data_IF_450290883614
#
_entry.id   IF_450290883614
#
_cell.length_a   1.000
_cell.length_b   1.000
_cell.length_c   1.000
_cell.angle_alpha   90.00
_cell.angle_beta   90.00
_cell.angle_gamma   90.00
#
_symmetry.space_group_name_H-M   'P 1'
#
loop_
_entity.id
_entity.type
_entity.pdbx_description
1 polymer ?
#
# COMPACT_ATOMS: atom_id res chain seq x y z
N UNK A 1 -3.37 1.90 -15.14
CA UNK A 1 -1.43 1.65 -14.90
C UNK A 1 -2.35 -0.07 -14.23
N UNK A 2 -1.42 -0.90 -14.45
CA UNK A 2 -1.41 -2.54 -14.31
C UNK A 2 -1.39 -2.56 -12.54
N UNK A 3 -1.89 -3.35 -12.06
CA UNK A 3 -1.63 -3.79 -10.69
C UNK A 3 -0.72 -3.99 -10.10
N UNK A 4 0.33 -4.55 -10.51
CA UNK A 4 1.70 -4.88 -10.15
C UNK A 4 2.70 -3.43 -10.16
N UNK A 5 2.47 -2.53 -11.21
CA UNK A 5 2.85 -1.37 -11.62
C UNK A 5 2.65 -0.39 -10.68
N UNK A 6 1.44 -0.40 -9.91
CA UNK A 6 1.09 0.63 -8.60
C UNK A 6 1.61 -0.22 -7.35
N UNK A 7 1.52 -1.28 -7.36
CA UNK A 7 2.48 -1.77 -6.17
C UNK A 7 4.13 -1.90 -5.92
N UNK A 8 4.53 -1.51 -7.39
CA UNK A 8 6.31 -0.86 -7.56
C UNK A 8 6.40 -0.26 -7.00
N UNK A 9 5.28 0.44 -7.36
CA UNK A 9 5.64 2.37 -7.23
C UNK A 9 5.49 2.71 -5.61
N UNK A 10 4.36 2.37 -5.18
CA UNK A 10 4.14 2.03 -4.00
C UNK A 10 5.47 1.49 -2.72
N UNK A 11 5.75 0.47 -3.09
CA UNK A 11 7.37 -0.18 -2.39
C UNK A 11 8.22 1.11 -2.67
N UNK A 12 8.16 1.66 -3.72
CA UNK A 12 9.42 2.59 -4.23
C UNK A 12 9.64 3.77 -3.19
N UNK A 13 8.62 3.96 -3.14
CA UNK A 13 8.13 5.17 -2.45
C UNK A 13 8.51 4.89 -0.79
N UNK A 14 8.08 3.89 -0.72
CA UNK A 14 7.74 3.18 0.90
C UNK A 14 9.35 3.16 1.58
N UNK A 15 9.98 2.87 0.37
CA UNK A 15 11.54 2.56 0.89
C UNK A 15 12.33 4.03 1.47
N UNK A 16 12.17 5.05 0.86
CA UNK A 16 12.41 6.30 0.89
C UNK A 16 12.50 6.68 2.39
N UNK A 17 13.24 6.99 2.81
CA UNK A 17 12.90 7.59 4.87
C UNK A 17 11.99 8.62 4.59
N UNK A 18 11.21 8.49 5.62
CA UNK A 18 10.39 9.45 5.85
C UNK A 18 11.00 10.78 5.83
N UNK A 19 9.86 12.18 5.13
CA UNK A 19 10.49 13.42 5.51
C UNK A 19 10.05 13.78 6.42
N UNK A 20 9.60 15.04 7.02
CA UNK A 20 9.13 15.88 7.65
C UNK A 20 7.63 15.91 7.76
N UNK A 21 7.53 16.52 6.38
CA UNK A 21 6.12 16.39 5.95
C UNK A 21 5.73 15.02 6.21
N UNK A 22 5.90 14.07 6.30
CA UNK A 22 5.31 13.01 6.59
C UNK A 22 4.95 12.33 7.64
N UNK A 23 6.23 12.75 8.79
CA UNK A 23 6.36 12.75 9.96
C UNK A 23 5.25 13.71 10.99
N UNK A 24 4.85 15.15 10.02
CA UNK A 24 4.09 15.66 10.96
C UNK A 24 2.73 15.20 10.53
N UNK A 25 2.14 14.22 9.53
CA UNK A 25 0.97 13.50 9.10
C UNK A 25 1.25 12.41 9.71
N UNK A 26 2.22 12.28 10.58
CA UNK A 26 1.63 10.97 11.59
C UNK A 26 2.43 9.79 11.31
N UNK A 27 3.11 9.45 10.13
CA UNK A 27 3.46 8.69 9.63
C UNK A 27 4.77 8.35 10.81
N UNK A 28 5.49 6.83 11.24
CA UNK A 28 6.51 6.30 12.00
C UNK A 28 7.26 5.81 11.07
N UNK A 29 8.49 5.55 11.43
CA UNK A 29 9.57 4.79 10.92
C UNK A 29 8.78 3.30 10.38
N UNK A 30 8.50 2.74 11.62
CA UNK A 30 7.68 1.48 11.83
C UNK A 30 6.63 1.51 11.21
N UNK A 31 5.75 2.19 11.13
CA UNK A 31 4.23 2.42 10.68
C UNK A 31 4.89 2.16 8.75
N UNK A 32 5.73 3.02 8.20
CA UNK A 32 6.33 2.78 6.86
C UNK A 32 6.76 1.54 6.98
N UNK A 33 7.52 1.16 7.46
CA UNK A 33 8.01 -0.29 7.07
C UNK A 33 6.73 -1.23 7.33
N UNK A 34 6.02 -1.16 7.83
CA UNK A 34 4.82 -2.32 8.22
C UNK A 34 3.73 -2.26 6.59
N UNK A 35 3.89 -0.88 6.26
CA UNK A 35 3.29 -0.86 5.32
C UNK A 35 3.60 -1.15 3.74
N UNK A 36 5.31 -0.94 3.65
CA UNK A 36 6.23 -1.41 2.58
C UNK A 36 6.14 -2.89 2.83
N UNK A 37 6.01 -3.62 3.72
CA UNK A 37 6.09 -5.12 3.75
C UNK A 37 5.01 -6.04 3.47
N UNK A 38 4.16 -5.27 4.00
CA UNK A 38 2.75 -5.71 3.43
C UNK A 38 2.65 -5.26 1.94
N UNK A 39 2.57 -4.59 1.61
CA UNK A 39 2.94 -4.29 0.40
C UNK A 39 3.66 -5.10 -0.94
N UNK A 40 4.78 -5.28 -0.03
CA UNK A 40 5.48 -6.24 -0.53
C UNK A 40 5.04 -7.83 -0.61
N UNK A 41 4.59 -7.70 0.06
CA UNK A 41 3.86 -9.36 0.30
C UNK A 41 3.09 -9.45 -0.69
N UNK A 42 1.89 -9.09 -1.14
CA UNK A 42 0.96 -8.77 -2.12
C UNK A 42 1.21 -9.00 -3.32
N UNK A 43 2.44 -7.99 -3.55
CA UNK A 43 2.99 -7.91 -5.01
C UNK A 43 4.11 -9.78 -5.13
N UNK A 44 4.02 -10.08 -4.47
CA UNK A 44 5.38 -11.07 -4.27
C UNK A 44 4.19 -12.44 -4.63
N UNK A 45 3.15 -12.42 -3.69
CA UNK A 45 1.80 -13.77 -4.51
C UNK A 45 1.31 -13.41 -5.59
N UNK A 46 1.41 -12.07 -6.27
CA UNK A 46 1.26 -11.85 -7.30
C UNK A 46 1.82 -12.16 -8.64
N UNK A 47 2.62 -11.63 -8.38
CA UNK A 47 3.90 -11.55 -9.44
C UNK A 47 4.07 -13.54 -9.38
N UNK A 48 4.42 -14.44 -8.22
CA UNK A 48 4.68 -15.77 -8.37
C UNK A 48 3.38 -16.51 -8.55
N UNK A 49 1.95 -16.16 -8.60
CA UNK A 49 0.99 -17.21 -8.29
C UNK A 49 -0.29 -16.40 -9.29
N UNK A 50 0.43 -15.22 -10.38
CA UNK A 50 -0.88 -14.18 -11.35
C UNK A 50 -1.58 -13.61 -10.53
N UNK A 51 -2.06 -12.48 -11.37
CA UNK A 51 -3.23 -11.24 -10.92
C UNK A 51 -4.52 -12.38 -10.37
N UNK A 52 -5.08 -13.26 -10.11
CA UNK A 52 -6.07 -14.13 -9.92
C UNK A 52 -6.27 -14.49 -8.69
N UNK A 53 -4.89 -14.07 -8.03
CA UNK A 53 -5.08 -14.29 -6.66
C UNK A 53 -5.44 -13.05 -5.85
N UNK A 54 -5.45 -11.91 -6.38
CA UNK A 54 -6.31 -10.20 -5.84
C UNK A 54 -7.75 -11.09 -4.85
N UNK A 55 -8.49 -12.06 -5.00
CA UNK A 55 -9.44 -12.33 -4.88
C UNK A 55 -9.17 -12.52 -3.11
N UNK A 56 -8.05 -13.29 -2.83
CA UNK A 56 -7.49 -14.13 -1.81
C UNK A 56 -6.79 -12.72 -0.39
N UNK A 57 -6.45 -11.42 -1.48
CA UNK A 57 -5.58 -10.23 -0.76
C UNK A 57 -7.14 -9.93 -0.11
N UNK A 58 -6.63 -9.09 1.42
CA UNK A 58 -7.61 -8.80 2.22
C UNK A 58 -6.93 -7.84 2.99
N UNK A 59 -5.76 -6.87 2.14
CA UNK A 59 -5.25 -5.21 2.94
C UNK A 59 -6.51 -4.67 3.30
N UNK A 60 -6.36 -4.10 4.11
CA UNK A 60 -7.40 -2.86 4.94
C UNK A 60 -6.43 -1.87 5.50
N UNK A 61 -5.86 -1.11 3.99
CA UNK A 61 -4.98 -0.16 4.37
C UNK A 61 -5.36 1.13 5.17
N UNK A 62 -6.76 1.85 4.52
CA UNK A 62 -7.91 2.52 5.22
C UNK A 62 -7.55 2.69 6.13
N UNK A 63 -8.55 1.50 7.09
CA UNK A 63 -8.63 0.82 8.27
C UNK A 63 -7.45 1.18 9.57
N UNK A 64 -5.89 0.36 8.44
CA UNK A 64 -4.85 0.89 9.34
C UNK A 64 -4.62 2.39 9.35
N UNK A 65 -4.53 2.87 8.37
CA UNK A 65 -4.47 4.63 8.58
C UNK A 65 -5.20 5.22 9.56
N UNK A 66 -6.67 4.66 9.19
CA UNK A 66 -7.38 5.57 10.51
C UNK A 66 -7.02 5.00 11.95
N UNK A 67 -6.34 3.80 12.18
CA UNK A 67 -6.47 3.19 13.78
C UNK A 67 -4.96 4.07 13.91
N UNK A 68 -4.07 4.60 12.93
CA UNK A 68 -2.57 5.10 13.34
C UNK A 68 -2.63 6.59 13.06
N UNK A 69 -3.78 7.26 12.93
CA UNK A 69 -4.17 8.55 12.84
C UNK A 69 -3.61 9.29 11.86
N UNK A 70 -3.32 8.98 11.17
CA UNK A 70 -2.18 9.11 9.83
C UNK A 70 -3.31 9.88 8.55
N UNK A 71 -2.55 11.21 9.05
CA UNK A 71 -3.41 12.63 8.11
C UNK A 71 -3.09 12.30 6.73
N UNK A 72 -4.01 13.21 5.56
CA UNK A 72 -4.25 12.86 4.57
C UNK A 72 -2.83 13.70 4.20
N UNK A 73 -2.07 13.22 3.14
CA UNK A 73 -0.91 13.33 2.34
C UNK A 73 0.04 12.46 1.38
N UNK A 74 0.44 12.76 0.78
CA UNK A 74 1.58 11.57 -0.44
C UNK A 74 1.34 10.52 -0.24
N UNK A 75 1.84 9.56 1.02
CA UNK A 75 2.14 8.59 1.62
C UNK A 75 1.19 7.83 2.03
N UNK A 76 -0.33 9.16 2.62
CA UNK A 76 -1.25 8.11 2.31
C UNK A 76 -2.29 7.53 1.13
N UNK A 77 -2.00 9.15 0.36
CA UNK A 77 -3.15 8.89 -0.99
C UNK A 77 -2.15 7.94 -2.08
N UNK A 78 -1.02 7.62 -1.63
CA UNK A 78 -0.56 6.24 -2.76
C UNK A 78 -0.50 4.99 -2.16
N UNK A 79 -0.65 4.80 -0.65
CA UNK A 79 -1.31 4.11 0.10
C UNK A 79 -2.51 3.83 -0.24
N UNK A 80 -3.48 4.79 -0.76
CA UNK A 80 -5.29 4.53 -0.57
C UNK A 80 -4.93 4.20 -2.12
N UNK A 81 -4.47 4.44 -3.29
CA UNK A 81 -4.04 4.05 -4.45
C UNK A 81 -4.03 2.71 -4.60
N UNK A 82 -3.35 2.26 -3.46
CA UNK A 82 -3.10 0.45 -3.38
C UNK A 82 -4.10 0.01 -3.62
N UNK A 83 -4.41 0.31 -1.97
CA UNK A 83 -5.88 -0.08 -1.62
C UNK A 83 -7.08 -0.08 -3.11
N UNK A 84 -7.47 0.63 -3.82
CA UNK A 84 -8.25 0.90 -4.24
C UNK A 84 -7.99 -0.02 -5.80
N UNK A 85 -6.86 -0.10 -6.03
CA UNK A 85 -6.09 -0.93 -7.76
C UNK A 85 -6.35 -2.43 -7.09
N UNK A 86 -5.86 -2.64 -5.39
CA UNK A 86 -6.53 -4.67 -5.06
C UNK A 86 -7.78 -4.72 -4.98
N UNK A 87 -8.85 -3.93 -4.64
CA UNK A 87 -10.41 -4.22 -4.66
C UNK A 87 -10.69 -3.95 -5.70
N UNK A 88 -10.81 -3.04 -7.13
CA UNK A 88 -10.94 -3.01 -8.16
C UNK A 88 -10.35 -4.29 -8.97
N UNK A 89 -9.13 -4.56 -8.66
CA UNK A 89 -8.46 -5.72 -9.50
C UNK A 89 -9.48 -7.08 -9.06
N UNK A 90 -9.95 -6.90 -8.02
CA UNK A 90 -10.64 -8.26 -6.95
C UNK A 90 -12.21 -8.20 -7.67
N UNK A 91 -12.86 -7.25 -7.63
CA UNK A 91 -13.73 -7.07 -8.49
C UNK A 91 -14.10 -7.46 -9.98
N UNK A 92 -13.03 -7.64 -10.57
CA UNK A 92 -12.55 -7.88 -12.23
C UNK A 92 -12.38 -9.45 -12.09
N UNK A 93 -11.76 -9.79 -11.20
CA UNK A 93 -10.88 -11.43 -11.33
C UNK A 93 -12.15 -12.80 -11.20
#
# INVERSE_FOLDING_TARGET
MGLLTVLDQAVAALKVPLGEDDRAQGWTDDLRREVQEEISINRSVLRRHGTGMVRHLRPRFDEWMEHESVQPGRLRDLVGDVQRSLVEARVTA
#
